data_IF_078783082331
#
_entry.id   IF_078783082331
#
_cell.length_a   1.000
_cell.length_b   1.000
_cell.length_c   1.000
_cell.angle_alpha   90.00
_cell.angle_beta   90.00
_cell.angle_gamma   90.00
#
_symmetry.space_group_name_H-M   'P 1'
#
loop_
_entity.id
_entity.type
_entity.pdbx_description
1 polymer ?
#
# COMPACT_ATOMS: atom_id res chain seq x y z
N UNK A 1 -15.28 -20.19 -19.35
CA UNK A 1 -15.88 -19.18 -18.99
C UNK A 1 -15.39 -18.84 -17.56
N UNK A 2 -14.37 -17.62 -17.31
CA UNK A 2 -14.24 -17.06 -15.92
C UNK A 2 -14.91 -15.35 -16.19
N UNK A 3 -16.23 -15.73 -15.37
CA UNK A 3 -17.01 -14.37 -15.53
C UNK A 3 -19.03 -14.42 -15.08
N UNK A 4 -19.06 -15.69 -15.51
CA UNK A 4 -20.64 -15.92 -15.50
C UNK A 4 -21.03 -15.49 -13.96
N UNK A 5 -22.20 -14.60 -13.77
CA UNK A 5 -22.40 -14.02 -11.68
C UNK A 5 -22.60 -14.88 -11.08
N UNK A 6 -22.85 -16.20 -11.45
CA UNK A 6 -23.09 -17.37 -10.45
C UNK A 6 -21.43 -18.23 -9.96
N UNK A 7 -20.84 -17.66 -10.56
CA UNK A 7 -19.89 -18.62 -10.46
C UNK A 7 -18.57 -18.38 -9.21
N UNK A 8 -18.87 -16.72 -8.82
CA UNK A 8 -18.42 -16.90 -7.28
C UNK A 8 -18.90 -17.44 -6.60
N UNK A 9 -20.19 -17.53 -6.28
CA UNK A 9 -21.24 -18.04 -5.31
C UNK A 9 -21.37 -20.11 -5.29
N UNK A 10 -20.92 -20.52 -6.94
CA UNK A 10 -20.68 -22.04 -7.28
C UNK A 10 -19.12 -21.97 -6.37
N UNK A 11 -18.28 -21.55 -6.35
CA UNK A 11 -16.62 -21.56 -5.74
C UNK A 11 -16.92 -21.82 -4.35
N UNK A 12 -17.61 -20.64 -3.42
CA UNK A 12 -17.85 -20.55 -2.57
C UNK A 12 -19.24 -21.53 -1.99
N UNK A 13 -19.98 -22.10 -2.45
CA UNK A 13 -20.80 -23.77 -2.12
C UNK A 13 -19.69 -24.98 -2.18
N UNK A 14 -18.83 -24.56 -2.79
CA UNK A 14 -17.64 -25.95 -3.59
C UNK A 14 -17.11 -25.69 -2.21
N UNK A 15 -16.64 -24.76 -1.60
CA UNK A 15 -15.03 -24.34 -0.60
C UNK A 15 -16.14 -24.83 0.66
N UNK A 16 -17.97 -24.90 1.15
CA UNK A 16 -18.07 -25.08 2.47
C UNK A 16 -17.65 -26.29 2.92
N UNK A 17 -17.84 -27.52 2.11
CA UNK A 17 -17.30 -28.58 2.68
C UNK A 17 -15.74 -28.44 3.31
N UNK A 18 -15.05 -27.80 2.88
CA UNK A 18 -13.53 -27.46 3.43
C UNK A 18 -13.84 -26.94 4.66
N UNK A 19 -14.74 -25.86 4.93
CA UNK A 19 -14.87 -24.86 6.16
C UNK A 19 -15.76 -26.00 6.97
N UNK A 20 -16.77 -26.85 6.60
CA UNK A 20 -17.71 -28.08 7.54
C UNK A 20 -16.31 -28.81 8.05
N UNK A 21 -15.36 -29.08 7.40
CA UNK A 21 -14.47 -30.31 7.63
C UNK A 21 -13.32 -29.93 8.76
N UNK A 22 -12.75 -28.55 8.27
CA UNK A 22 -11.92 -27.49 9.46
C UNK A 22 -12.30 -27.35 10.79
N UNK A 23 -14.13 -27.15 11.06
CA UNK A 23 -14.53 -26.90 11.75
C UNK A 23 -14.78 -28.42 12.88
N UNK A 24 -15.02 -29.13 12.52
CA UNK A 24 -15.74 -30.47 12.64
C UNK A 24 -14.34 -31.23 13.66
N UNK A 25 -12.75 -30.71 12.86
CA UNK A 25 -11.58 -30.77 13.54
C UNK A 25 -11.23 -29.96 14.53
N UNK A 26 -11.87 -28.91 14.77
CA UNK A 26 -11.79 -27.83 16.02
C UNK A 26 -10.70 -26.78 15.77
N UNK A 27 -10.48 -26.59 14.27
CA UNK A 27 -9.26 -26.15 13.97
C UNK A 27 -10.17 -24.06 13.92
N UNK A 28 -8.98 -23.45 14.00
CA UNK A 28 -9.01 -22.18 14.23
C UNK A 28 -8.33 -21.13 12.50
N UNK A 29 -9.79 -20.68 11.96
CA UNK A 29 -9.37 -20.01 10.50
C UNK A 29 -10.20 -19.13 10.17
N UNK A 30 -9.51 -18.93 9.15
CA UNK A 30 -10.20 -17.61 8.31
C UNK A 30 -9.91 -17.83 6.71
N UNK A 31 -10.96 -18.08 6.18
CA UNK A 31 -11.21 -18.18 4.64
C UNK A 31 -11.90 -17.17 3.86
N UNK A 32 -11.40 -16.65 2.99
CA UNK A 32 -11.75 -15.59 1.74
C UNK A 32 -11.35 -15.88 0.50
N UNK A 33 -12.67 -16.00 -0.22
CA UNK A 33 -12.31 -16.85 -1.46
C UNK A 33 -11.57 -17.99 -1.40
N UNK A 34 -10.47 -18.42 -1.93
CA UNK A 34 -9.09 -19.66 -2.32
C UNK A 34 -8.19 -19.18 -1.37
N UNK A 35 -8.10 -17.82 -0.42
CA UNK A 35 -7.16 -17.55 0.53
C UNK A 35 -7.25 -18.25 2.26
N UNK A 36 -6.41 -19.00 2.20
CA UNK A 36 -7.37 -19.75 3.69
C UNK A 36 -5.77 -19.52 4.62
N UNK A 37 -6.18 -19.17 6.05
CA UNK A 37 -5.27 -19.39 6.82
C UNK A 37 -5.63 -19.87 8.40
N UNK A 38 -4.87 -20.70 8.53
CA UNK A 38 -4.98 -21.40 10.04
C UNK A 38 -4.06 -20.94 10.48
N UNK A 39 -4.75 -21.27 12.01
CA UNK A 39 -4.02 -20.81 13.24
C UNK A 39 -3.74 -22.12 14.40
N UNK A 40 -2.63 -22.87 14.73
CA UNK A 40 -2.07 -23.74 15.30
C UNK A 40 -1.20 -23.24 16.42
N UNK A 41 -1.61 -23.84 17.33
CA UNK A 41 -0.43 -23.60 19.12
C UNK A 41 1.24 -24.20 18.66
N UNK A 42 1.49 -24.68 17.35
CA UNK A 42 2.73 -25.80 17.46
C UNK A 42 3.05 -26.09 16.21
N UNK A 43 4.11 -25.67 15.74
CA UNK A 43 4.79 -26.11 14.18
C UNK A 43 4.36 -27.72 13.36
N UNK A 44 4.73 -28.11 14.45
CA UNK A 44 3.98 -29.58 14.07
C UNK A 44 2.66 -30.00 13.83
N UNK A 45 1.54 -29.15 14.87
CA UNK A 45 0.40 -29.06 14.46
C UNK A 45 0.17 -28.53 13.03
N UNK A 46 0.19 -27.51 12.98
CA UNK A 46 0.75 -26.21 11.89
C UNK A 46 1.39 -27.64 10.28
N UNK A 47 2.04 -28.36 10.22
CA UNK A 47 2.71 -28.98 9.51
C UNK A 47 1.51 -30.32 9.27
N UNK A 48 1.32 -30.91 9.91
CA UNK A 48 0.43 -32.17 10.10
C UNK A 48 -1.14 -31.80 9.37
N UNK A 49 -1.98 -29.83 9.55
CA UNK A 49 -2.93 -29.88 9.49
C UNK A 49 -2.53 -29.43 8.30
N UNK A 50 -1.83 -28.52 7.57
CA UNK A 50 -1.42 -28.45 6.43
C UNK A 50 -1.50 -30.06 5.15
N UNK A 51 -0.72 -31.18 5.86
CA UNK A 51 -0.54 -32.17 4.58
C UNK A 51 -2.05 -32.67 5.15
N UNK A 52 -2.85 -32.57 5.96
CA UNK A 52 -4.03 -32.86 5.76
C UNK A 52 -4.80 -32.36 5.25
N UNK A 53 -4.82 -31.05 5.22
CA UNK A 53 -5.93 -30.31 4.16
C UNK A 53 -5.69 -30.40 2.84
N UNK A 54 -4.10 -30.78 2.49
CA UNK A 54 -3.30 -30.80 0.99
C UNK A 54 -4.79 -32.15 0.65
N UNK A 55 -4.33 -33.54 1.29
CA UNK A 55 -5.13 -34.29 1.17
C UNK A 55 -6.52 -34.42 0.97
N UNK A 56 -7.07 -33.60 1.88
CA UNK A 56 -8.59 -33.50 1.36
C UNK A 56 -8.74 -32.62 0.32
N UNK A 57 -8.29 -31.13 0.06
CA UNK A 57 -8.39 -30.74 -1.08
C UNK A 57 -8.11 -31.40 -2.49
N UNK A 58 -6.90 -32.45 -2.15
CA UNK A 58 -6.64 -32.70 -3.45
C UNK A 58 -7.74 -34.36 -3.61
N UNK A 59 -7.44 -35.33 -2.94
CA UNK A 59 -8.31 -36.29 -2.90
C UNK A 59 -9.67 -36.13 -2.73
N UNK A 60 -10.78 -35.38 -1.97
CA UNK A 60 -11.89 -35.11 -2.02
C UNK A 60 -12.49 -34.46 -3.19
N UNK A 61 -11.89 -32.92 -2.95
CA UNK A 61 -12.09 -32.00 -3.78
C UNK A 61 -12.03 -31.64 -5.21
N UNK A 62 -10.88 -32.47 -5.14
CA UNK A 62 -10.42 -32.47 -6.62
C UNK A 62 -9.67 -31.37 -7.23
N UNK A 63 -8.74 -30.32 -6.38
CA UNK A 63 -8.63 -29.14 -6.33
C UNK A 63 -6.78 -29.55 -6.63
N UNK A 64 -6.33 -28.58 -7.02
CA UNK A 64 -4.72 -28.25 -6.96
C UNK A 64 -4.20 -27.29 -6.50
N UNK A 65 -3.73 -27.78 -5.42
CA UNK A 65 -3.24 -26.61 -4.25
C UNK A 65 -1.92 -25.87 -4.83
N UNK A 66 -2.17 -24.46 -4.61
CA UNK A 66 -0.28 -24.22 -4.87
C UNK A 66 0.48 -24.30 -4.08
N UNK A 67 1.61 -25.10 -3.79
CA UNK A 67 2.46 -25.48 -3.08
C UNK A 67 3.68 -24.29 -2.81
N UNK A 68 3.60 -23.47 -3.64
CA UNK A 68 4.33 -22.11 -3.57
C UNK A 68 3.88 -20.74 -2.54
N UNK A 69 2.63 -21.02 -2.72
CA UNK A 69 2.05 -20.10 -2.06
C UNK A 69 1.90 -21.09 -0.48
N UNK A 70 1.48 -21.82 -0.40
CA UNK A 70 1.10 -22.75 0.92
C UNK A 70 2.46 -23.16 1.91
N UNK A 71 2.31 -22.25 2.65
CA UNK A 71 3.34 -22.67 3.77
C UNK A 71 3.13 -22.73 5.23
N UNK A 72 3.81 -23.17 6.25
CA UNK A 72 3.96 -23.37 7.39
C UNK A 72 4.75 -22.00 7.98
N UNK A 73 4.42 -20.99 8.74
CA UNK A 73 5.21 -20.03 9.41
C UNK A 73 4.32 -19.29 10.73
N UNK A 74 5.55 -19.09 11.66
CA UNK A 74 5.16 -18.07 12.56
C UNK A 74 4.32 -17.11 12.39
N UNK A 75 2.78 -16.35 13.14
CA UNK A 75 1.90 -15.41 12.39
C UNK A 75 2.66 -14.09 12.10
N UNK A 76 3.55 -13.76 13.04
CA UNK A 76 4.36 -12.87 13.21
C UNK A 76 5.73 -12.61 11.90
N UNK A 77 5.82 -13.74 11.47
CA UNK A 77 6.54 -14.02 10.46
C UNK A 77 6.98 -12.64 8.97
N UNK A 78 7.64 -12.14 8.41
CA UNK A 78 7.33 -11.36 7.51
C UNK A 78 6.81 -12.23 5.82
N UNK A 79 6.60 -13.34 6.21
CA UNK A 79 6.24 -13.98 4.94
C UNK A 79 5.11 -14.39 5.28
N UNK A 80 4.28 -14.25 6.53
CA UNK A 80 3.11 -14.30 6.70
C UNK A 80 2.09 -13.40 5.89
N UNK A 81 0.91 -14.01 4.91
CA UNK A 81 0.42 -12.50 4.92
C UNK A 81 -1.18 -12.78 4.79
N UNK A 82 -1.67 -11.78 4.69
CA UNK A 82 -3.83 -13.08 4.28
C UNK A 82 -4.24 -11.47 4.02
N UNK A 83 -5.05 -11.50 2.72
CA UNK A 83 -5.65 -10.30 2.51
C UNK A 83 -4.58 -9.13 2.14
N UNK A 84 -3.56 -9.00 2.13
CA UNK A 84 -2.48 -7.61 2.05
C UNK A 84 -2.16 -7.24 3.59
N UNK A 85 -2.87 -7.63 4.71
CA UNK A 85 -2.24 -7.39 5.82
C UNK A 85 -1.41 -8.54 6.26
N UNK A 86 -0.45 -7.94 6.98
CA UNK A 86 0.70 -8.97 7.69
C UNK A 86 0.60 -8.33 9.35
N UNK A 87 1.23 -9.37 10.32
CA UNK A 87 0.92 -9.78 11.76
C UNK A 87 2.46 -8.96 12.27
N UNK A 88 2.07 -8.52 13.35
CA UNK A 88 3.50 -8.27 14.62
C UNK A 88 2.93 -8.69 16.10
N UNK A 89 3.75 -9.08 16.73
CA UNK A 89 3.80 -9.13 18.24
C UNK A 89 3.93 -7.53 18.93
N UNK A 90 3.28 -6.95 19.46
CA UNK A 90 3.27 -5.52 20.04
C UNK A 90 3.69 -5.75 22.04
N UNK A 91 5.21 -6.11 21.86
CA UNK A 91 5.28 -6.11 23.33
C UNK A 91 4.55 -5.10 24.44
N UNK A 92 4.11 -3.70 23.67
CA UNK A 92 3.67 -2.84 24.47
C UNK A 92 2.08 -3.45 25.00
N UNK A 93 1.39 -4.27 24.54
CA UNK A 93 0.15 -4.74 24.58
C UNK A 93 0.02 -6.15 24.87
N UNK A 94 0.98 -6.62 25.12
CA UNK A 94 1.26 -8.22 25.02
C UNK A 94 0.52 -8.91 23.90
N UNK A 95 0.34 -8.47 22.64
CA UNK A 95 -0.76 -9.04 21.72
C UNK A 95 -0.56 -9.15 20.61
N UNK A 96 -0.97 -10.28 19.41
CA UNK A 96 -0.77 -10.36 17.81
C UNK A 96 -1.16 -9.05 17.36
N UNK A 97 -1.11 -7.87 16.63
CA UNK A 97 -1.11 -6.88 15.75
C UNK A 97 -1.55 -7.00 14.16
N UNK A 98 -2.22 -6.62 13.67
CA UNK A 98 -2.60 -6.21 12.14
C UNK A 98 -1.03 -5.22 11.89
N UNK A 99 -0.47 -5.37 10.86
CA UNK A 99 0.16 -4.35 10.02
C UNK A 99 0.05 -4.45 8.44
N UNK A 100 0.25 -3.58 7.83
CA UNK A 100 0.40 -3.85 6.53
C UNK A 100 1.42 -4.51 5.72
N UNK A 101 1.13 -5.49 4.97
CA UNK A 101 1.98 -6.62 4.62
C UNK A 101 2.77 -5.79 3.56
N UNK A 102 4.68 -6.02 3.08
CA UNK A 102 5.43 -5.76 2.65
C UNK A 102 4.94 -5.62 1.33
N UNK A 103 4.60 -6.40 0.49
CA UNK A 103 4.10 -6.43 -1.06
C UNK A 103 3.01 -5.59 -0.88
N UNK A 104 1.93 -4.91 -0.11
CA UNK A 104 1.01 -4.14 -0.20
C UNK A 104 1.48 -2.74 -0.36
N UNK A 105 2.40 -2.34 1.00
CA UNK A 105 3.04 -1.44 1.08
C UNK A 105 4.09 -0.77 -0.69
N UNK A 106 4.54 -1.69 -1.21
CA UNK A 106 4.96 -1.41 -2.42
C UNK A 106 4.45 -1.64 -3.55
N UNK A 107 3.07 -2.21 -3.22
CA UNK A 107 2.18 -2.19 -4.25
C UNK A 107 1.81 -0.59 -4.15
N UNK A 108 1.15 -0.36 -3.19
CA UNK A 108 1.59 1.43 -3.32
C UNK A 108 2.20 1.72 -4.03
N UNK A 109 3.11 2.19 -3.34
CA UNK A 109 4.68 2.95 -3.86
C UNK A 109 4.76 3.23 -5.10
N UNK A 110 4.46 1.76 -5.76
CA UNK A 110 4.62 1.91 -7.33
C UNK A 110 3.39 2.63 -8.18
N UNK A 111 1.94 2.34 -8.05
CA UNK A 111 1.17 3.21 -8.21
C UNK A 111 1.12 4.29 -7.81
N UNK A 112 1.63 4.60 -7.03
CA UNK A 112 1.93 6.20 -6.39
C UNK A 112 3.07 6.99 -7.33
N UNK A 113 4.17 6.40 -7.46
CA UNK A 113 5.17 6.50 -8.48
C UNK A 113 4.83 6.49 -10.27
N UNK A 114 3.65 5.87 -10.51
CA UNK A 114 2.93 6.06 -11.83
C UNK A 114 2.39 6.90 -11.71
N UNK A 115 1.29 7.27 -10.78
CA UNK A 115 0.32 8.36 -10.98
C UNK A 115 1.21 9.89 -10.78
N UNK A 116 2.00 9.82 -9.87
CA UNK A 116 3.14 11.19 -9.92
C UNK A 116 4.32 10.93 -10.40
N UNK A 117 4.02 10.35 -11.97
CA UNK A 117 5.83 10.72 -12.89
C UNK A 117 5.89 11.86 -13.35
N UNK A 118 7.37 11.99 -13.92
CA UNK A 118 7.46 13.46 -13.98
C UNK A 118 6.91 13.84 -15.06
N UNK A 119 6.26 13.00 -16.33
CA UNK A 119 5.74 13.43 -17.21
C UNK A 119 4.34 13.28 -17.31
N UNK A 120 3.40 13.14 -16.15
CA UNK A 120 1.87 12.99 -16.45
C UNK A 120 1.37 12.86 -17.90
N UNK A 121 0.10 11.89 -18.69
CA UNK A 121 -0.36 11.84 -19.45
C UNK A 121 -1.80 12.98 -19.47
N UNK A 122 -1.80 13.24 -18.29
CA UNK A 122 -2.92 13.79 -18.27
C UNK A 122 -2.77 15.35 -17.54
N UNK A 123 -4.47 15.98 -16.96
CA UNK A 123 -3.71 17.31 -16.23
C UNK A 123 -3.27 17.35 -14.79
N UNK A 124 -2.92 17.98 -14.02
CA UNK A 124 -2.87 17.60 -12.67
C UNK A 124 -4.01 17.84 -11.84
N UNK A 125 -4.46 18.50 -12.61
CA UNK A 125 -6.16 18.15 -11.95
C UNK A 125 -6.67 16.77 -11.38
N UNK A 126 -6.59 16.09 -12.89
CA UNK A 126 -6.59 14.36 -12.87
C UNK A 126 -5.78 13.90 -12.11
N UNK A 127 -4.25 13.99 -11.87
CA UNK A 127 -3.58 13.58 -11.22
C UNK A 127 -4.07 13.57 -9.68
N UNK A 128 -4.49 14.74 -9.12
CA UNK A 128 -5.08 14.97 -7.82
C UNK A 128 -5.76 14.08 -7.63
N UNK A 129 -7.14 14.13 -8.28
CA UNK A 129 -8.00 13.24 -8.23
C UNK A 129 -7.79 11.89 -7.95
N UNK A 130 -6.94 11.16 -9.39
CA UNK A 130 -6.80 10.18 -9.17
C UNK A 130 -6.00 9.99 -7.82
N UNK A 131 -5.05 10.54 -7.62
CA UNK A 131 -4.12 10.46 -6.08
C UNK A 131 -5.01 10.01 -5.10
N UNK A 132 -6.21 11.19 -4.94
CA UNK A 132 -7.17 11.46 -3.90
C UNK A 132 -7.84 10.04 -3.80
N UNK A 133 -8.32 9.67 -4.91
CA UNK A 133 -9.29 8.73 -4.66
C UNK A 133 -8.34 6.97 -4.10
N UNK A 134 -6.98 7.17 -5.13
CA UNK A 134 -6.81 5.85 -4.74
C UNK A 134 -5.61 5.87 -2.92
N UNK A 135 -5.23 6.94 -2.20
CA UNK A 135 -5.44 7.38 -1.09
C UNK A 135 -6.11 6.80 0.16
N UNK A 136 -7.57 7.17 -0.22
CA UNK A 136 -8.75 7.20 0.17
C UNK A 136 -9.23 5.80 0.48
N UNK A 137 -9.29 5.25 -0.58
CA UNK A 137 -9.63 4.15 -0.84
C UNK A 137 -8.58 2.68 -0.31
N UNK A 138 -7.15 3.20 -0.36
CA UNK A 138 -6.52 2.47 0.07
C UNK A 138 -6.16 2.40 1.50
N UNK A 139 -6.84 3.86 2.57
CA UNK A 139 -6.70 4.13 3.81
C UNK A 139 -7.56 3.53 4.69
N UNK A 140 -8.97 3.31 3.78
CA UNK A 140 -10.31 2.58 3.95
C UNK A 140 -9.43 1.55 3.96
N UNK A 141 -9.43 0.78 3.12
CA UNK A 141 -9.42 -0.63 3.41
C UNK A 141 -8.12 -1.10 4.25
N UNK A 142 -6.97 -0.35 4.38
CA UNK A 142 -6.41 -1.08 5.85
C UNK A 142 -6.61 -0.19 7.06
N UNK A 143 -7.64 0.60 7.61
CA UNK A 143 -8.05 0.83 8.69
C UNK A 143 -7.61 0.55 9.60
N UNK A 144 -7.63 -0.79 9.67
CA UNK A 144 -7.30 -1.80 11.17
C UNK A 144 -5.94 -2.45 11.20
N UNK A 145 -5.11 -1.53 10.48
CA UNK A 145 -3.90 -2.07 10.36
C UNK A 145 -2.91 -0.82 11.60
N UNK A 146 -2.12 -1.26 12.08
CA UNK A 146 -0.71 -0.56 12.77
C UNK A 146 0.01 0.07 11.57
N UNK A 147 0.07 1.38 11.53
CA UNK A 147 0.89 1.53 10.56
C UNK A 147 1.91 3.01 10.35
N UNK A 148 1.11 3.96 11.56
CA UNK A 148 1.07 5.36 11.65
C UNK A 148 2.43 5.59 11.25
N UNK A 149 4.05 5.15 11.70
CA UNK A 149 5.19 5.70 11.53
C UNK A 149 5.54 5.95 9.84
N UNK A 150 5.10 4.44 9.70
CA UNK A 150 5.41 4.20 7.71
C UNK A 150 4.29 5.21 7.07
N UNK A 151 3.24 5.50 7.56
CA UNK A 151 2.07 6.32 6.69
C UNK A 151 2.61 7.91 7.18
N UNK A 152 3.67 8.23 8.15
CA UNK A 152 4.74 9.60 8.06
C UNK A 152 5.58 9.28 7.18
N UNK A 153 6.10 8.07 7.11
CA UNK A 153 7.13 7.83 6.17
C UNK A 153 6.90 8.10 4.76
N UNK A 154 5.59 7.76 4.08
CA UNK A 154 5.31 7.54 2.84
C UNK A 154 4.79 9.39 2.23
N UNK A 155 4.18 9.52 3.58
CA UNK A 155 3.57 11.13 3.76
C UNK A 155 4.47 11.82 2.97
N UNK A 156 5.40 12.02 3.44
CA UNK A 156 7.07 12.93 3.03
C UNK A 156 7.50 12.31 1.66
N UNK A 157 7.59 10.71 1.79
CA UNK A 157 7.59 10.78 0.29
C UNK A 157 6.78 11.26 -0.92
N UNK A 158 5.56 11.11 -0.52
CA UNK A 158 4.18 11.73 -1.41
C UNK A 158 4.52 13.02 -1.82
N UNK A 159 4.84 14.39 -0.36
CA UNK A 159 4.75 15.60 -0.47
C UNK A 159 6.11 15.78 -1.49
N UNK A 160 7.20 14.95 -1.47
CA UNK A 160 8.96 15.23 -1.91
C UNK A 160 8.29 14.87 -3.39
N UNK A 161 7.71 13.73 -3.40
CA UNK A 161 7.04 13.13 -5.39
C UNK A 161 6.42 14.52 -6.02
N UNK A 162 5.09 14.97 -5.14
CA UNK A 162 4.53 16.08 -5.77
C UNK A 162 5.52 17.63 -6.05
N UNK A 163 6.21 17.84 -4.88
CA UNK A 163 7.31 19.03 -4.69
C UNK A 163 8.35 18.77 -6.91
N UNK A 164 8.70 17.31 -6.75
CA UNK A 164 9.45 17.09 -8.31
C UNK A 164 8.50 16.90 -9.35
N UNK A 165 7.16 16.26 -9.28
CA UNK A 165 6.35 17.09 -10.48
C UNK A 165 6.15 18.62 -10.71
N UNK A 166 6.07 19.21 -9.98
CA UNK A 166 5.70 20.62 -9.66
C UNK A 166 6.67 21.47 -10.54
N UNK A 167 8.00 21.32 -9.94
CA UNK A 167 9.27 21.40 -10.35
C UNK A 167 9.32 21.11 -12.01
N UNK A 168 8.84 19.79 -12.68
CA UNK A 168 8.97 19.60 -13.45
C UNK A 168 8.55 20.34 -15.18
N UNK A 169 7.02 20.74 -14.34
CA UNK A 169 6.20 21.43 -14.95
C UNK A 169 6.51 22.94 -15.32
N UNK A 170 8.17 23.61 -14.32
CA UNK A 170 8.42 24.85 -14.54
C UNK A 170 9.58 24.56 -15.45
N UNK A 171 8.72 24.23 -17.04
CA UNK A 171 10.35 24.18 -18.15
C UNK A 171 11.48 24.60 -18.39
N UNK A 172 11.21 26.42 -17.83
CA UNK A 172 12.26 27.12 -18.72
C UNK A 172 12.68 27.86 -17.63
N UNK A 173 13.78 28.07 -16.90
CA UNK A 173 14.73 28.51 -15.81
C UNK A 173 13.87 29.73 -15.91
N UNK A 174 13.44 31.29 -16.37
CA UNK A 174 12.56 31.97 -16.21
C UNK A 174 11.54 32.14 -15.65
N UNK A 175 10.80 30.65 -15.82
CA UNK A 175 9.00 30.20 -15.46
C UNK A 175 9.83 29.51 -13.87
N UNK A 176 10.62 29.15 -13.41
CA UNK A 176 10.56 28.57 -12.30
C UNK A 176 11.39 29.34 -10.89
N UNK A 177 12.00 30.92 -11.72
CA UNK A 177 12.42 32.10 -10.87
C UNK A 177 11.16 32.66 -10.58
N UNK A 178 10.47 32.65 -11.78
CA UNK A 178 9.35 33.93 -11.55
C UNK A 178 8.23 33.01 -10.14
N UNK A 179 8.06 31.45 -10.36
CA UNK A 179 7.31 31.21 -9.53
C UNK A 179 7.95 31.13 -8.11
N UNK A 180 9.36 30.83 -7.80
CA UNK A 180 9.60 30.64 -7.00
C UNK A 180 9.57 31.84 -5.78
N UNK A 181 9.42 32.97 -6.99
CA UNK A 181 9.11 34.50 -6.05
C UNK A 181 7.84 34.77 -5.91
N UNK A 182 6.83 34.45 -7.07
CA UNK A 182 5.59 34.03 -6.90
C UNK A 182 5.14 33.41 -5.19
N UNK A 183 6.11 32.22 -4.85
CA UNK A 183 5.65 31.30 -3.74
C UNK A 183 6.51 32.19 -2.17
N UNK A 184 6.67 32.96 -2.27
CA UNK A 184 7.76 34.42 -1.05
C UNK A 184 9.23 33.71 -1.14
N UNK A 185 9.99 33.29 -2.03
CA UNK A 185 11.10 33.25 -2.27
C UNK A 185 11.93 34.63 -2.59
N UNK A 186 13.15 35.02 -1.68
CA UNK A 186 13.77 35.54 -2.06
C UNK A 186 14.43 35.59 -3.46
N UNK A 187 14.67 37.18 -4.24
CA UNK A 187 14.51 36.78 -5.67
C UNK A 187 16.32 36.10 -5.67
N UNK A 188 17.41 36.81 -5.09
CA UNK A 188 18.68 36.22 -5.81
C UNK A 188 18.66 34.75 -5.49
N UNK A 189 18.04 34.17 -4.25
CA UNK A 189 18.12 32.75 -3.91
C UNK A 189 16.69 32.01 -5.04
N UNK A 190 15.95 32.67 -5.34
CA UNK A 190 15.08 31.98 -6.50
C UNK A 190 15.61 32.60 -7.78
N UNK A 191 16.55 33.77 -8.28
CA UNK A 191 17.61 32.94 -9.46
C UNK A 191 18.87 31.76 -9.60
N UNK A 192 19.72 32.18 -8.07
CA UNK A 192 20.27 30.92 -8.09
C UNK A 192 19.57 29.27 -8.07
N UNK A 193 18.39 29.39 -7.53
CA UNK A 193 17.85 27.94 -7.59
C UNK A 193 17.09 27.64 -8.55
N UNK A 194 16.67 28.89 -9.36
CA UNK A 194 15.70 28.21 -10.55
C UNK A 194 16.66 28.26 -11.73
N UNK A 195 18.36 28.87 -11.94
CA UNK A 195 19.88 28.19 -12.47
C UNK A 195 19.91 26.79 -12.52
N UNK A 196 19.58 25.97 -11.38
CA UNK A 196 20.15 24.58 -11.16
C UNK A 196 20.37 23.63 -12.23
N UNK A 197 21.52 22.95 -11.62
CA UNK A 197 21.73 21.65 -12.52
C UNK A 197 21.74 20.47 -11.74
N UNK A 198 21.22 20.80 -10.61
CA UNK A 198 20.73 19.43 -9.54
C UNK A 198 19.25 18.49 -10.28
N UNK A 199 19.48 17.59 -10.26
CA UNK A 199 18.35 16.40 -10.57
C UNK A 199 17.03 16.87 -9.95
N UNK A 200 16.10 16.46 -10.77
CA UNK A 200 14.83 16.73 -10.13
C UNK A 200 14.66 16.07 -8.71
N UNK A 201 14.97 14.58 -8.55
CA UNK A 201 14.70 13.92 -7.30
C UNK A 201 15.44 14.47 -6.14
N UNK A 202 16.80 15.47 -6.73
CA UNK A 202 17.61 15.95 -5.52
C UNK A 202 16.87 17.59 -5.27
N UNK A 203 16.88 18.11 -6.36
CA UNK A 203 16.09 19.54 -5.76
C UNK A 203 14.57 19.64 -4.91
N UNK A 204 14.00 18.24 -5.09
CA UNK A 204 12.45 17.91 -4.62
C UNK A 204 12.70 18.17 -3.28
N UNK A 205 13.77 17.73 -2.40
CA UNK A 205 14.46 17.89 -0.93
C UNK A 205 14.95 18.86 -0.69
N UNK A 206 15.12 19.82 -1.59
CA UNK A 206 16.31 21.47 -0.89
C UNK A 206 15.49 22.00 0.03
N UNK A 207 15.90 23.06 0.46
CA UNK A 207 15.44 23.87 1.83
C UNK A 207 14.58 25.09 0.87
N UNK A 208 14.80 25.17 -0.01
CA UNK A 208 13.76 26.12 -0.94
C UNK A 208 12.78 25.77 -1.78
N UNK A 209 12.53 24.40 -1.87
CA UNK A 209 11.50 23.49 -2.47
C UNK A 209 10.57 23.23 -1.38
N UNK A 210 11.30 23.17 0.02
CA UNK A 210 10.51 22.46 1.20
C UNK A 210 9.54 23.73 1.87
N UNK A 211 10.14 25.49 1.57
CA UNK A 211 10.18 26.23 2.26
C UNK A 211 8.61 26.99 0.75
N UNK A 212 8.95 26.85 0.17
CA UNK A 212 7.99 27.70 -0.74
C UNK A 212 6.66 26.85 -1.68
N UNK A 213 7.40 25.15 -1.62
CA UNK A 213 6.07 24.45 -1.53
C UNK A 213 5.85 23.66 -0.02
N UNK A 214 5.44 24.04 0.67
CA UNK A 214 5.21 24.13 2.13
C UNK A 214 4.09 23.39 1.75
N UNK A 215 3.76 22.11 3.06
CA UNK A 215 2.88 20.88 3.56
C UNK A 215 1.44 21.71 3.01
N UNK A 216 1.70 23.04 4.05
CA UNK A 216 -0.40 23.82 3.87
C UNK A 216 -0.40 24.40 2.29
N UNK A 217 0.49 24.61 1.65
CA UNK A 217 0.62 25.44 -0.07
C UNK A 217 0.27 24.09 -0.38
N UNK A 218 0.60 22.91 -0.33
CA UNK A 218 0.44 21.98 -1.08
C UNK A 218 -1.12 21.02 -0.92
N UNK A 219 -1.95 21.61 0.37
CA UNK A 219 -3.08 21.26 0.96
C UNK A 219 -3.58 22.06 0.58
N UNK A 220 -3.61 23.18 0.52
CA UNK A 220 -4.71 24.76 -0.06
C UNK A 220 -4.67 24.13 -1.93
N UNK A 221 -3.57 23.87 -2.71
CA UNK A 221 -3.99 23.07 -4.05
C UNK A 221 -4.50 22.09 -4.26
N UNK A 222 -5.10 21.46 -3.14
CA UNK A 222 -6.22 20.09 -3.14
C UNK A 222 -5.11 18.57 -3.60
N UNK A 223 -3.49 19.29 -3.17
CA UNK A 223 -3.21 17.77 -3.25
C UNK A 223 -2.92 17.60 -2.00
N UNK A 224 -3.24 15.66 -1.77
CA UNK A 224 -3.45 15.02 -0.48
C UNK A 224 -2.53 13.97 -0.41
N UNK A 225 -2.09 13.46 0.82
CA UNK A 225 -1.20 12.17 0.89
C UNK A 225 -2.21 11.10 2.16
N UNK A 226 -1.49 9.91 2.39
CA UNK A 226 -2.27 9.03 3.38
C UNK A 226 -2.74 9.80 4.49
N UNK A 227 -2.03 10.62 5.40
CA UNK A 227 -2.53 11.16 6.63
C UNK A 227 -3.50 12.23 6.38
N UNK A 228 -3.85 12.40 5.39
CA UNK A 228 -5.02 13.43 5.03
C UNK A 228 -6.42 12.62 5.45
N UNK A 229 -6.37 11.27 5.03
CA UNK A 229 -7.77 10.22 5.35
C UNK A 229 -7.79 9.24 6.40
N UNK A 230 -6.66 9.97 7.87
CA UNK A 230 -6.78 8.85 8.95
C UNK A 230 -8.09 10.25 9.42
N UNK A 231 -8.88 8.88 9.88
CA UNK A 231 -9.70 9.14 10.89
C UNK A 231 -9.45 8.72 12.02
#
# INVERSE_FOLDING_TARGET
MQGGPLSPLLANIYLDELDKELEKRGHRFARYADDLICICKSRRAAERTLASLTRFVQDKMLLKVNQEKSHVSPVTSPRTKFLGYGFYFSRAKGEVRLTIHKKSKQKLKDTIRQLLTRNPRTSIENVKQLLAQKLRGWMNYFQLADAQKWTQEVDRWIRRRIRQLLWKTWKKVKTRIKALIKLGADPVRAYYWGCTRKGYWRISNSHILATTLTTDFLKQRGWSWLGCYKG
#
